data_IF_070612523352
#
_entry.id   IF_070612523352
#
_cell.length_a   1.000
_cell.length_b   1.000
_cell.length_c   1.000
_cell.angle_alpha   90.00
_cell.angle_beta   90.00
_cell.angle_gamma   90.00
#
_symmetry.space_group_name_H-M   'P 1'
#
loop_
_entity.id
_entity.type
_entity.pdbx_description
1 polymer ?
#
# COMPACT_ATOMS: atom_id res chain seq x y z
N UNK A 1 28.88 1.68 13.70
CA UNK A 1 26.97 1.18 13.41
C UNK A 1 26.80 2.40 12.03
N UNK A 2 27.37 1.93 10.98
CA UNK A 2 27.30 3.08 9.44
C UNK A 2 26.06 3.53 9.31
N UNK A 3 24.77 3.40 9.78
CA UNK A 3 23.22 3.67 9.28
C UNK A 3 23.09 4.48 8.39
N UNK A 4 23.77 5.83 8.82
CA UNK A 4 24.32 7.04 7.96
C UNK A 4 24.67 7.88 6.73
N UNK A 5 25.28 6.95 6.30
CA UNK A 5 26.03 7.28 4.74
C UNK A 5 24.68 6.99 3.24
N UNK A 6 23.98 5.86 3.47
CA UNK A 6 23.14 5.45 1.95
C UNK A 6 21.88 5.48 2.11
N UNK A 7 21.51 6.51 2.98
CA UNK A 7 19.85 6.21 3.18
C UNK A 7 18.77 4.74 3.57
N UNK A 8 17.17 5.08 3.85
CA UNK A 8 16.83 3.84 3.97
C UNK A 8 15.98 2.81 2.48
N UNK A 9 16.89 3.52 1.77
CA UNK A 9 16.30 2.80 0.46
C UNK A 9 16.29 1.67 0.54
N UNK A 10 17.51 0.69 0.68
CA UNK A 10 18.08 -0.32 0.59
C UNK A 10 18.49 -1.40 1.66
N UNK A 11 17.62 -1.05 2.59
CA UNK A 11 18.09 -1.95 4.18
C UNK A 11 18.13 -3.50 4.04
N UNK A 12 17.14 -3.91 3.07
CA UNK A 12 16.78 -5.01 3.58
C UNK A 12 17.51 -6.07 2.59
N UNK A 13 18.43 -5.19 1.48
CA UNK A 13 19.36 -5.82 0.38
C UNK A 13 21.01 -6.05 1.15
N UNK A 14 21.60 -5.35 2.54
CA UNK A 14 22.31 -5.20 3.33
C UNK A 14 22.54 -5.91 4.53
N UNK A 15 21.01 -6.84 4.50
CA UNK A 15 20.72 -7.97 5.90
C UNK A 15 21.70 -8.82 5.69
N UNK A 16 22.44 -9.72 6.52
CA UNK A 16 23.22 -10.67 6.27
C UNK A 16 22.46 -12.00 6.22
N UNK A 17 22.90 -12.73 5.51
CA UNK A 17 22.35 -14.35 4.90
C UNK A 17 21.70 -14.87 5.83
N UNK A 18 22.21 -14.75 7.16
CA UNK A 18 21.52 -15.25 8.39
C UNK A 18 20.45 -15.21 8.60
N UNK A 19 20.02 -13.69 8.37
CA UNK A 19 18.83 -13.56 8.78
C UNK A 19 18.09 -12.98 7.18
N UNK A 20 18.77 -12.88 5.76
CA UNK A 20 17.66 -13.41 4.71
C UNK A 20 17.04 -14.40 4.46
N UNK A 21 17.61 -15.64 4.96
CA UNK A 21 17.22 -16.89 5.38
C UNK A 21 16.14 -17.33 6.01
N UNK A 22 15.83 -16.12 7.22
CA UNK A 22 14.89 -16.43 8.04
C UNK A 22 13.17 -16.11 7.61
N UNK A 23 12.45 -16.43 8.30
CA UNK A 23 11.12 -16.08 7.74
C UNK A 23 10.65 -14.64 7.65
N UNK A 24 9.79 -13.69 6.63
CA UNK A 24 9.30 -12.25 7.30
C UNK A 24 9.03 -12.09 8.12
N UNK A 25 8.45 -13.70 8.75
CA UNK A 25 7.78 -13.41 10.36
C UNK A 25 8.59 -12.66 11.21
N UNK A 26 9.85 -13.07 11.00
CA UNK A 26 10.72 -12.60 12.11
C UNK A 26 11.62 -11.73 11.68
N UNK A 27 11.58 -10.76 10.67
CA UNK A 27 12.21 -9.51 10.64
C UNK A 27 11.27 -8.47 11.46
N UNK A 28 12.07 -7.39 11.57
CA UNK A 28 11.60 -6.19 12.44
C UNK A 28 11.35 -5.26 11.30
N UNK A 29 9.92 -5.10 10.71
CA UNK A 29 9.63 -4.54 9.32
C UNK A 29 9.25 -2.89 9.64
N UNK A 30 10.02 -1.71 9.59
CA UNK A 30 9.37 -0.68 10.01
C UNK A 30 8.08 -0.47 8.93
N UNK A 31 6.55 0.21 9.48
CA UNK A 31 5.60 0.56 8.97
C UNK A 31 5.05 1.90 8.99
N UNK A 32 4.34 2.35 8.11
CA UNK A 32 3.40 3.56 8.60
C UNK A 32 1.82 3.24 9.22
N UNK A 33 1.09 3.75 9.70
CA UNK A 33 -0.44 3.90 9.75
C UNK A 33 -0.71 4.87 8.64
N UNK A 34 -2.06 4.42 8.08
CA UNK A 34 -2.55 5.20 7.25
C UNK A 34 -1.47 6.07 6.57
N UNK A 35 -0.69 5.05 6.13
CA UNK A 35 0.25 5.75 5.20
C UNK A 35 0.17 6.48 4.07
N UNK A 36 -1.18 6.64 3.78
CA UNK A 36 -1.56 7.74 2.34
C UNK A 36 -1.86 8.57 2.84
N UNK A 37 -2.50 9.02 3.79
CA UNK A 37 -3.10 10.31 4.71
C UNK A 37 -1.91 11.26 4.80
N UNK A 38 -1.13 11.35 3.70
CA UNK A 38 0.19 12.45 3.56
C UNK A 38 -0.59 13.73 3.13
N UNK A 39 -1.89 13.65 2.25
CA UNK A 39 -2.75 14.72 1.62
C UNK A 39 -3.58 14.41 1.36
N UNK A 40 -5.04 15.55 2.00
CA UNK A 40 -6.12 14.96 1.97
C UNK A 40 -7.14 16.55 1.28
N UNK A 41 -7.93 16.28 0.19
CA UNK A 41 -8.56 17.23 0.04
C UNK A 41 -9.46 17.55 0.64
N UNK A 42 -9.61 19.06 0.80
CA UNK A 42 -10.47 19.63 1.37
C UNK A 42 -11.88 20.50 0.89
N UNK A 43 -10.96 20.67 -0.71
CA UNK A 43 -12.39 20.49 -2.05
C UNK A 43 -13.50 19.59 -2.03
N UNK A 44 -12.86 18.37 -1.68
CA UNK A 44 -13.74 17.12 -1.97
C UNK A 44 -14.63 17.14 -0.76
N UNK A 45 -15.96 16.56 -0.64
CA UNK A 45 -16.88 16.09 0.07
C UNK A 45 -16.01 15.01 1.27
N UNK A 46 -16.84 15.25 2.50
CA UNK A 46 -16.07 13.91 3.47
C UNK A 46 -16.18 12.31 2.76
N UNK A 47 -15.22 11.41 3.00
CA UNK A 47 -15.27 10.39 2.81
C UNK A 47 -16.17 9.14 3.82
N UNK A 48 -16.80 8.28 3.39
CA UNK A 48 -17.48 7.69 3.79
C UNK A 48 -17.23 6.55 5.37
N UNK A 49 -15.76 7.04 5.29
CA UNK A 49 -14.97 5.85 6.33
C UNK A 49 -15.17 6.48 7.96
N UNK A 50 -16.25 7.34 8.00
CA UNK A 50 -16.51 7.60 9.33
C UNK A 50 -18.12 8.39 9.65
N UNK A 51 -18.42 8.88 11.13
CA UNK A 51 -20.07 8.53 11.33
C UNK A 51 -20.69 9.69 10.24
N UNK A 52 -22.06 9.61 10.22
CA UNK A 52 -23.06 10.54 9.66
C UNK A 52 -22.84 12.24 10.00
N UNK A 53 -22.43 11.80 11.34
CA UNK A 53 -22.36 13.06 12.16
C UNK A 53 -21.17 13.97 11.97
N UNK A 54 -20.06 13.75 11.66
CA UNK A 54 -18.64 14.03 11.05
C UNK A 54 -18.78 14.39 9.37
N UNK A 55 -19.11 13.48 8.99
CA UNK A 55 -19.80 13.85 7.32
C UNK A 55 -21.12 15.27 7.29
N UNK A 56 -21.97 15.20 8.25
CA UNK A 56 -22.78 16.51 8.14
C UNK A 56 -21.80 17.76 8.32
N UNK A 57 -21.24 17.72 9.60
CA UNK A 57 -20.28 18.58 9.70
C UNK A 57 -19.39 18.80 9.08
N UNK A 58 -18.69 17.97 8.18
CA UNK A 58 -17.62 18.08 7.39
C UNK A 58 -18.40 18.97 6.23
N UNK A 59 -19.36 18.51 5.57
CA UNK A 59 -19.73 18.90 4.51
C UNK A 59 -20.58 20.53 4.72
N UNK A 60 -21.06 20.85 5.81
CA UNK A 60 -22.04 21.88 5.67
C UNK A 60 -21.67 23.07 6.39
N UNK A 61 -20.65 23.09 7.47
CA UNK A 61 -20.26 24.04 8.69
C UNK A 61 -18.92 24.56 8.60
N UNK A 62 -18.68 25.49 7.14
CA UNK A 62 -16.89 26.06 6.98
C UNK A 62 -16.74 26.47 9.10
N UNK A 63 -15.56 26.49 9.03
CA UNK A 63 -14.46 25.82 8.31
C UNK A 63 -13.99 24.43 8.64
N UNK A 64 -14.70 23.76 8.98
CA UNK A 64 -14.88 22.12 9.47
C UNK A 64 -13.67 21.38 9.00
N UNK A 65 -14.01 21.16 7.42
CA UNK A 65 -13.13 20.34 6.46
C UNK A 65 -11.27 20.47 6.92
N UNK A 66 -11.20 21.78 7.18
CA UNK A 66 -10.06 22.19 7.65
C UNK A 66 -9.53 21.60 8.87
N UNK A 67 -10.30 21.95 10.02
CA UNK A 67 -9.99 20.99 11.08
C UNK A 67 -9.89 19.65 11.04
N UNK A 68 -11.11 19.22 10.49
CA UNK A 68 -10.72 17.59 10.39
C UNK A 68 -9.58 17.29 9.76
N UNK A 69 -9.21 17.83 8.33
CA UNK A 69 -7.80 17.54 7.36
C UNK A 69 -6.80 17.59 8.72
N UNK A 70 -6.45 18.30 9.53
CA UNK A 70 -5.34 18.40 10.65
C UNK A 70 -5.27 17.55 11.73
N UNK A 71 -7.00 16.42 11.85
CA UNK A 71 -6.76 15.83 12.77
C UNK A 71 -6.52 14.34 11.43
N UNK A 72 -6.57 13.97 11.03
CA UNK A 72 -7.25 13.14 9.77
C UNK A 72 -5.29 12.96 9.05
N UNK A 73 -4.67 13.82 8.95
CA UNK A 73 -3.09 13.74 8.34
C UNK A 73 -2.38 12.90 9.28
N UNK A 74 -1.57 11.83 9.21
CA UNK A 74 -0.88 10.72 9.35
C UNK A 74 0.66 10.81 9.44
N UNK A 75 0.59 11.33 8.31
CA UNK A 75 2.17 11.40 7.66
C UNK A 75 2.47 12.92 7.29
N UNK A 76 3.55 12.89 6.87
CA UNK A 76 4.24 14.18 6.37
C UNK A 76 4.75 13.68 4.88
N UNK A 77 4.91 12.71 4.36
CA UNK A 77 5.63 12.85 3.49
C UNK A 77 4.73 11.46 2.17
N UNK A 78 5.12 11.65 0.94
CA UNK A 78 4.47 11.21 0.24
C UNK A 78 5.11 9.67 0.20
N UNK A 79 4.48 8.05 -0.47
CA UNK A 79 4.96 7.26 -0.28
C UNK A 79 5.99 6.97 -0.89
N UNK A 80 6.54 7.67 -1.51
CA UNK A 80 7.82 7.13 -2.17
C UNK A 80 8.86 7.45 -1.46
N UNK A 81 8.68 8.85 -0.52
CA UNK A 81 9.60 9.27 0.02
C UNK A 81 9.44 8.32 1.47
N UNK A 82 8.51 7.88 1.90
CA UNK A 82 8.26 6.80 3.65
C UNK A 82 9.30 5.86 2.72
N UNK A 83 9.38 5.27 1.89
CA UNK A 83 10.37 3.84 1.36
C UNK A 83 10.98 4.08 1.50
N UNK A 84 11.78 5.22 1.00
CA UNK A 84 13.31 5.61 0.41
C UNK A 84 13.89 6.18 1.99
N UNK A 85 12.82 6.47 3.04
CA UNK A 85 13.39 6.21 4.53
C UNK A 85 13.22 4.96 4.92
N UNK A 86 13.14 3.75 4.23
CA UNK A 86 13.06 2.88 5.07
C UNK A 86 11.86 1.48 5.31
N UNK A 87 10.49 2.69 4.97
CA UNK A 87 9.30 1.92 5.64
C UNK A 87 8.75 1.23 4.31
N UNK A 88 8.39 -0.25 5.12
CA UNK A 88 8.43 -1.19 4.06
C UNK A 88 6.74 -1.89 4.38
N UNK A 89 5.94 -1.55 5.01
CA UNK A 89 4.44 -1.83 5.34
C UNK A 89 3.98 -0.29 5.32
N UNK A 90 2.94 -0.99 4.39
CA UNK A 90 1.66 0.60 3.93
C UNK A 90 0.23 0.21 4.83
N UNK A 91 0.35 0.94 5.46
CA UNK A 91 -1.42 1.08 5.73
C UNK A 91 -2.01 1.49 5.35
N UNK A 92 -2.98 0.68 4.01
CA UNK A 92 -3.46 1.74 3.02
C UNK A 92 -5.62 1.29 3.36
N UNK A 93 -5.77 2.39 3.35
CA UNK A 93 -7.57 2.53 3.41
C UNK A 93 -8.47 3.02 2.14
N UNK A 94 -8.32 2.15 1.75
CA UNK A 94 -9.36 2.63 -0.08
C UNK A 94 -10.66 2.92 0.24
N UNK A 95 -11.50 3.57 -0.83
CA UNK A 95 -12.89 4.10 -0.63
C UNK A 95 -12.95 4.13 -2.22
N UNK A 96 -14.35 3.34 -2.69
CA UNK A 96 -14.69 3.87 -3.91
C UNK A 96 -14.72 5.42 -3.87
N UNK A 97 -14.42 5.78 -5.13
CA UNK A 97 -15.06 7.43 -5.07
C UNK A 97 -16.63 7.00 -5.71
N UNK A 98 -17.18 8.23 -5.89
CA UNK A 98 -18.51 8.67 -6.25
C UNK A 98 -18.16 10.13 -7.12
N UNK A 99 -17.19 10.52 -6.93
CA UNK A 99 -16.79 11.88 -7.54
C UNK A 99 -15.12 11.69 -7.81
N UNK A 100 -15.07 12.29 -9.77
CA UNK A 100 -14.01 12.32 -10.03
C UNK A 100 -13.72 11.03 -11.44
N UNK A 101 -12.57 10.93 -11.84
CA UNK A 101 -12.45 10.34 -13.00
C UNK A 101 -11.73 8.56 -12.72
N UNK A 102 -11.35 9.29 -11.24
CA UNK A 102 -10.35 7.54 -10.59
C UNK A 102 -11.23 7.16 -9.86
N UNK A 103 -11.68 5.33 -10.10
CA UNK A 103 -12.74 4.88 -9.55
C UNK A 103 -12.53 4.44 -7.67
N UNK A 104 -11.39 4.45 -7.25
CA UNK A 104 -10.54 4.09 -6.02
C UNK A 104 -9.70 5.23 -5.57
N UNK A 105 -10.05 5.69 -4.15
CA UNK A 105 -9.22 6.81 -3.62
C UNK A 105 -8.63 6.30 -2.68
N UNK A 106 -7.66 7.04 -1.48
CA UNK A 106 -7.12 6.68 -0.38
C UNK A 106 -8.33 7.86 0.54
N UNK A 107 -8.08 7.14 1.47
CA UNK A 107 -9.04 7.88 2.59
C UNK A 107 -9.04 7.66 3.94
N UNK A 108 -8.94 9.08 4.55
CA UNK A 108 -8.53 8.84 6.18
C UNK A 108 -9.87 10.28 6.48
N UNK A 109 -10.78 10.25 7.05
CA UNK A 109 -12.10 10.99 6.83
C UNK A 109 -12.67 11.92 5.54
N UNK A 110 -11.41 12.25 5.06
CA UNK A 110 -11.31 13.04 3.61
C UNK A 110 -10.98 12.42 2.64
N UNK A 111 -11.34 12.69 1.20
CA UNK A 111 -10.68 11.96 0.23
C UNK A 111 -9.03 12.45 -0.03
N UNK A 112 -8.34 11.73 -0.17
CA UNK A 112 -7.12 11.98 -0.62
C UNK A 112 -6.81 11.16 -2.46
N UNK A 113 -5.29 10.95 -2.72
CA UNK A 113 -4.68 10.65 -3.68
C UNK A 113 -5.23 9.71 -4.40
N UNK A 114 -5.49 9.49 -5.61
CA UNK A 114 -5.94 8.02 -6.43
C UNK A 114 -5.71 6.52 -5.93
N UNK A 115 -5.60 5.80 -5.53
CA UNK A 115 -4.98 4.13 -5.78
C UNK A 115 -4.00 4.25 -6.45
N UNK A 116 -4.36 4.41 -7.43
CA UNK A 116 -2.70 4.05 -8.64
C UNK A 116 -1.88 5.57 -8.70
N UNK A 117 -1.79 6.07 -8.18
CA UNK A 117 -0.69 7.05 -7.44
C UNK A 117 -0.46 6.53 -7.08
N UNK A 118 -0.66 5.82 -5.45
CA UNK A 118 0.03 5.02 -4.79
C UNK A 118 0.47 3.92 -5.27
N UNK A 119 0.24 2.97 -5.89
CA UNK A 119 0.26 1.95 -6.75
C UNK A 119 2.08 2.74 -7.69
N UNK A 120 2.03 3.60 -8.35
CA UNK A 120 2.81 4.13 -9.00
C UNK A 120 4.10 4.43 -8.33
N UNK A 121 4.08 4.91 -7.03
CA UNK A 121 4.93 5.46 -6.19
C UNK A 121 5.68 4.20 -5.86
N UNK A 122 5.18 3.26 -5.16
CA UNK A 122 5.52 1.99 -4.98
C UNK A 122 5.88 1.53 -6.03
N UNK A 123 5.59 1.13 -7.25
CA UNK A 123 6.49 0.64 -8.63
C UNK A 123 7.19 1.25 -9.18
N UNK A 124 7.47 2.62 -8.84
CA UNK A 124 8.61 3.47 -9.17
C UNK A 124 9.85 3.02 -7.31
N UNK A 125 9.43 2.80 -6.66
CA UNK A 125 10.58 2.47 -5.35
C UNK A 125 10.89 1.14 -5.92
N UNK A 126 10.21 0.03 -6.02
CA UNK A 126 11.09 -1.52 -6.31
C UNK A 126 11.48 -1.57 -7.93
N UNK A 127 11.18 -0.67 -8.70
CA UNK A 127 12.03 -0.80 -9.69
C UNK A 127 13.47 -0.16 -9.64
N UNK A 128 13.65 0.93 -8.79
CA UNK A 128 14.97 1.89 -8.54
C UNK A 128 15.79 1.05 -7.25
N UNK A 129 14.77 -0.23 -6.46
CA UNK A 129 15.09 -0.90 -5.13
C UNK A 129 15.53 -2.77 -5.47
N UNK A 130 15.37 -3.39 -6.27
CA UNK A 130 15.42 -4.20 -6.93
C UNK A 130 15.51 -5.39 -5.75
N UNK A 131 15.88 -5.65 -4.71
CA UNK A 131 16.55 -6.04 -3.46
C UNK A 131 15.47 -6.17 -2.19
N UNK A 132 14.38 -5.24 -2.80
CA UNK A 132 13.25 -4.72 -1.39
C UNK A 132 12.41 -5.19 -1.99
N UNK A 133 11.71 -5.91 -1.01
CA UNK A 133 10.10 -5.63 -1.10
C UNK A 133 8.90 -5.15 0.20
N UNK A 134 7.77 -4.43 -0.61
CA UNK A 134 6.74 -3.77 0.20
C UNK A 134 5.30 -4.73 0.43
N UNK A 135 5.19 -4.81 1.51
CA UNK A 135 3.64 -5.26 2.15
C UNK A 135 2.91 -4.27 1.99
N UNK A 136 1.69 -4.22 0.84
CA UNK A 136 0.66 -3.45 1.17
C UNK A 136 -0.83 -3.85 2.06
N UNK A 137 -0.64 -3.13 3.16
CA UNK A 137 -2.14 -3.83 3.22
C UNK A 137 -3.53 -3.42 3.19
N UNK A 138 -4.27 -3.16 2.17
CA UNK A 138 -5.48 -3.25 1.85
C UNK A 138 -6.56 -3.78 2.94
N UNK A 139 -6.38 -3.25 4.19
CA UNK A 139 -7.15 -3.73 5.28
C UNK A 139 -8.91 -3.26 5.27
N UNK A 140 -8.93 -1.60 4.71
CA UNK A 140 -9.92 -1.44 5.00
C UNK A 140 -10.78 -0.52 3.37
N UNK A 141 -11.45 -1.18 3.03
CA UNK A 141 -12.19 -1.08 2.28
C UNK A 141 -13.77 -0.26 1.83
N UNK A 142 -13.95 0.89 1.96
CA UNK A 142 -15.21 1.42 1.85
C UNK A 142 -15.95 2.00 0.36
N UNK A 143 -17.54 1.90 1.34
CA UNK A 143 -18.29 2.25 -0.45
C UNK A 143 -18.34 1.37 -1.54
N UNK A 144 -17.81 0.18 -1.47
CA UNK A 144 -17.48 -1.14 -2.45
C UNK A 144 -19.47 -1.62 -2.80
N UNK A 145 -19.49 -2.25 -3.60
CA UNK A 145 -20.48 -2.64 -4.08
C UNK A 145 -20.06 -4.18 -4.55
N UNK A 146 -19.52 -5.09 -3.83
CA UNK A 146 -19.06 -6.28 -3.63
C UNK A 146 -18.64 -6.43 -4.06
N UNK A 147 -17.94 -8.27 -4.87
CA UNK A 147 -16.92 -8.43 -5.22
C UNK A 147 -16.38 -8.14 -6.86
N UNK A 148 -17.01 -7.19 -7.28
CA UNK A 148 -16.94 -6.20 -8.52
C UNK A 148 -15.71 -5.47 -8.48
N UNK A 149 -15.76 -4.90 -7.12
CA UNK A 149 -14.71 -3.86 -7.00
C UNK A 149 -13.36 -4.30 -6.52
N UNK A 150 -13.51 -5.66 -5.98
CA UNK A 150 -12.57 -6.36 -5.18
C UNK A 150 -11.57 -7.08 -6.55
N UNK A 151 -12.69 -7.41 -7.40
CA UNK A 151 -11.83 -8.00 -8.87
C UNK A 151 -11.15 -6.81 -9.51
N UNK A 152 -12.07 -5.26 -9.66
CA UNK A 152 -11.35 -4.28 -10.43
C UNK A 152 -9.87 -4.19 -9.49
N UNK A 153 -9.81 -3.86 -8.57
CA UNK A 153 -8.38 -3.62 -7.45
C UNK A 153 -7.57 -4.89 -7.99
N UNK A 154 -8.24 -6.04 -7.79
CA UNK A 154 -6.77 -6.78 -7.84
C UNK A 154 -6.46 -6.51 -9.60
N UNK A 155 -7.47 -6.74 -10.32
CA UNK A 155 -6.79 -5.83 -11.78
C UNK A 155 -5.67 -5.19 -11.86
N UNK A 156 -6.25 -3.96 -11.13
CA UNK A 156 -5.56 -2.84 -10.59
C UNK A 156 -3.57 -2.96 -10.47
N UNK A 157 -3.75 -3.75 -9.15
CA UNK A 157 -2.71 -4.36 -8.97
C UNK A 157 -1.84 -5.39 -10.24
N UNK A 158 -2.64 -6.55 -10.36
CA UNK A 158 -1.78 -7.41 -11.55
C UNK A 158 -1.38 -6.10 -12.97
N UNK A 159 -2.02 -5.47 -13.25
CA UNK A 159 -2.12 -4.18 -14.70
C UNK A 159 -0.57 -3.73 -13.97
N UNK A 160 -0.62 -3.04 -12.95
CA UNK A 160 0.80 -2.18 -12.43
C UNK A 160 1.83 -2.76 -12.25
N UNK A 161 1.64 -4.18 -11.60
CA UNK A 161 2.49 -4.84 -11.00
C UNK A 161 3.17 -5.84 -11.52
N UNK A 162 2.48 -6.43 -12.27
CA UNK A 162 2.30 -7.90 -12.57
C UNK A 162 2.29 -8.87 -11.80
N UNK A 163 1.85 -10.32 -12.12
CA UNK A 163 1.88 -11.46 -11.60
C UNK A 163 2.73 -12.31 -10.69
N UNK A 164 3.93 -12.04 -11.85
CA UNK A 164 5.57 -12.59 -11.44
C UNK A 164 6.08 -11.62 -10.29
N UNK A 165 5.79 -10.89 -9.69
CA UNK A 165 6.21 -9.27 -8.69
C UNK A 165 5.20 -9.61 -7.36
N UNK A 166 4.54 -10.17 -7.51
CA UNK A 166 3.25 -10.44 -6.33
C UNK A 166 4.10 -11.99 -6.13
N UNK A 167 3.96 -12.12 -4.21
CA UNK A 167 3.70 -13.34 -3.34
C UNK A 167 2.93 -14.21 -3.90
N UNK A 168 3.15 -15.18 -4.04
CA UNK A 168 2.08 -16.16 -4.55
C UNK A 168 1.42 -16.55 -2.61
N UNK A 169 -0.32 -16.83 -2.83
CA UNK A 169 -0.69 -17.34 -1.67
C UNK A 169 0.01 -18.65 -1.38
N UNK A 170 0.60 -18.35 0.14
CA UNK A 170 1.36 -19.25 0.86
C UNK A 170 1.69 -19.09 2.35
N UNK A 171 2.17 -20.04 3.13
CA UNK A 171 2.03 -19.92 4.24
C UNK A 171 3.22 -18.97 4.87
N UNK A 172 2.98 -17.63 5.25
CA UNK A 172 4.64 -16.95 5.84
C UNK A 172 5.48 -17.45 6.39
N UNK A 173 5.57 -18.72 7.26
CA UNK A 173 6.51 -19.34 7.82
C UNK A 173 8.08 -19.57 6.43
N UNK A 174 7.09 -19.69 5.32
CA UNK A 174 7.97 -20.29 4.10
C UNK A 174 8.48 -18.87 3.17
N UNK A 175 7.73 -18.01 3.69
CA UNK A 175 8.25 -16.70 2.76
C UNK A 175 9.54 -16.01 3.77
N UNK A 176 10.79 -16.04 2.48
CA UNK A 176 11.95 -15.40 3.41
C UNK A 176 12.17 -14.17 2.53
N UNK A 177 13.42 -13.49 2.97
CA UNK A 177 14.13 -12.97 1.44
C UNK A 177 14.63 -13.57 0.51
N UNK A 178 15.52 -14.67 0.75
CA UNK A 178 16.09 -15.06 -0.25
C UNK A 178 15.05 -15.82 -1.47
N UNK A 179 13.73 -16.11 -0.56
CA UNK A 179 12.87 -17.06 -1.55
C UNK A 179 12.23 -15.54 -2.39
N UNK A 180 11.75 -14.36 -2.15
CA UNK A 180 11.74 -13.64 -2.71
C UNK A 180 12.12 -12.92 -3.62
N UNK A 181 13.97 -12.72 -3.60
CA UNK A 181 14.98 -12.21 -4.42
C UNK A 181 14.96 -13.90 -5.46
N UNK A 182 14.98 -14.66 -5.20
CA UNK A 182 15.19 -15.84 -6.34
C UNK A 182 14.15 -16.08 -7.57
N UNK A 183 12.71 -15.84 -6.74
CA UNK A 183 11.41 -15.89 -7.81
C UNK A 183 11.43 -14.70 -8.38
N UNK A 184 11.78 -13.51 -8.26
CA UNK A 184 11.91 -12.70 -9.40
C UNK A 184 13.16 -12.31 -10.39
N UNK A 185 14.22 -13.40 -10.25
CA UNK A 185 15.12 -13.72 -11.02
C UNK A 185 14.55 -14.88 -12.46
N UNK A 186 13.34 -15.40 -11.65
CA UNK A 186 12.58 -16.44 -12.58
C UNK A 186 11.41 -15.93 -12.95
N UNK A 187 11.69 -14.81 -14.12
CA UNK A 187 10.64 -14.14 -15.38
C UNK A 187 10.06 -15.43 -15.73
N UNK A 188 10.29 -16.53 -15.88
CA UNK A 188 9.74 -17.62 -16.02
C UNK A 188 8.87 -18.61 -15.67
N UNK A 189 8.81 -18.70 -14.51
CA UNK A 189 8.30 -19.38 -13.53
C UNK A 189 6.86 -18.83 -13.14
N UNK A 190 6.12 -18.39 -14.04
CA UNK A 190 4.54 -18.58 -13.72
C UNK A 190 3.74 -20.17 -13.85
N UNK A 191 3.41 -20.34 -12.45
CA UNK A 191 2.68 -21.52 -12.49
C UNK A 191 1.90 -21.34 -13.28
N UNK A 192 2.12 -22.36 -14.28
CA UNK A 192 0.72 -22.92 -15.14
C UNK A 192 -0.13 -23.83 -14.57
N UNK A 193 -1.32 -22.95 -14.26
CA UNK A 193 -2.60 -23.34 -14.06
C UNK A 193 -2.33 -24.94 -13.61
N UNK A 194 -2.79 -25.04 -12.39
CA UNK A 194 -3.48 -26.18 -11.38
C UNK A 194 -4.60 -25.99 -11.79
N UNK A 195 -5.39 -26.47 -12.35
CA UNK A 195 -7.01 -26.59 -12.48
C UNK A 195 -6.84 -27.29 -10.94
N UNK A 196 -8.07 -26.80 -10.40
CA UNK A 196 -8.92 -27.71 -9.31
C UNK A 196 -9.06 -27.31 -8.39
N UNK A 197 -10.85 -26.85 -7.69
CA UNK A 197 -10.89 -27.25 -6.30
C UNK A 197 -10.91 -25.73 -5.73
N UNK A 198 -11.86 -24.85 -5.34
CA UNK A 198 -12.31 -23.96 -4.44
C UNK A 198 -13.84 -24.46 -4.91
N UNK A 199 -14.44 -24.75 -4.33
CA UNK A 199 -15.79 -24.17 -3.53
C UNK A 199 -15.96 -23.22 -2.43
#
# INVERSE_FOLDING_TARGET
>A
MTWARDGGAKWMSRLPPTVTARSIRELKIPGSHDSAAFELFISMKCATDNSNVVQFIGNNLPPSRRIIRRWAITQHLPILDQLNLGIRYLDLRVSRSICGQAPYRMVHTLFGHALETIFDSVKQFLDENLEEFVILDINHVYSMRGDADIDTIIDLIHGKFGKWRLCPPMDLAGITLDYLRERRGDKDLVPTKDKESLC
#
